data_IF_020954211276
#
_entry.id   IF_020954211276
#
_cell.length_a   1.000
_cell.length_b   1.000
_cell.length_c   1.000
_cell.angle_alpha   90.00
_cell.angle_beta   90.00
_cell.angle_gamma   90.00
#
_symmetry.space_group_name_H-M   'P 1'
#
loop_
_entity.id
_entity.type
_entity.pdbx_description
1 polymer ?
#
# COMPACT_ATOMS: atom_id res chain seq x y z
N UNK A 1 -37.95 30.74 23.30
CA UNK A 1 -36.74 31.51 23.55
C UNK A 1 -36.29 33.15 22.80
N UNK A 2 -37.65 33.13 22.16
CA UNK A 2 -37.53 34.75 21.39
C UNK A 2 -38.50 35.64 22.51
N UNK A 3 -39.28 35.51 23.57
CA UNK A 3 -39.47 36.73 24.38
C UNK A 3 -38.47 36.87 25.31
N UNK A 4 -37.05 36.49 25.74
CA UNK A 4 -35.86 36.18 26.49
C UNK A 4 -35.41 37.20 25.60
N UNK A 5 -35.04 36.66 24.13
CA UNK A 5 -33.89 37.70 23.75
C UNK A 5 -34.53 39.30 23.11
N UNK A 6 -36.22 39.50 23.17
CA UNK A 6 -36.42 40.76 23.22
C UNK A 6 -36.14 41.74 24.49
N UNK A 7 -36.25 41.24 25.71
CA UNK A 7 -35.76 41.83 26.63
C UNK A 7 -34.18 42.15 27.27
N UNK A 8 -33.74 41.35 26.07
CA UNK A 8 -31.85 41.63 26.78
C UNK A 8 -31.66 43.30 26.05
N UNK A 9 -30.66 44.09 26.80
CA UNK A 9 -29.99 44.86 26.05
C UNK A 9 -29.34 44.43 24.61
N UNK A 10 -29.45 45.42 24.20
CA UNK A 10 -28.55 45.64 22.51
C UNK A 10 -26.77 44.96 23.18
N UNK A 11 -26.42 45.42 23.86
CA UNK A 11 -24.83 45.24 24.38
C UNK A 11 -24.63 43.39 24.43
N UNK A 12 -26.03 42.89 25.06
CA UNK A 12 -26.53 41.36 25.34
C UNK A 12 -26.30 40.49 23.98
N UNK A 13 -27.61 41.51 23.42
CA UNK A 13 -27.46 40.39 22.16
C UNK A 13 -26.34 40.67 21.13
N UNK A 14 -25.28 41.78 20.91
CA UNK A 14 -24.00 41.59 20.20
C UNK A 14 -23.34 40.95 20.97
N UNK A 15 -23.41 40.71 22.06
CA UNK A 15 -22.04 39.67 22.49
C UNK A 15 -22.75 38.09 22.40
N UNK A 16 -24.16 38.04 22.84
CA UNK A 16 -24.22 36.14 22.08
C UNK A 16 -24.24 36.17 20.46
N UNK A 17 -24.54 37.20 20.12
CA UNK A 17 -24.29 37.04 18.50
C UNK A 17 -22.90 36.26 18.26
N UNK A 18 -22.04 37.36 18.88
CA UNK A 18 -20.38 36.86 18.13
C UNK A 18 -20.11 36.00 18.91
N UNK A 19 -19.95 35.27 20.14
CA UNK A 19 -20.27 34.14 21.16
C UNK A 19 -20.52 32.99 19.92
N UNK A 20 -22.08 32.92 19.20
CA UNK A 20 -22.58 31.91 18.36
C UNK A 20 -21.92 31.98 17.53
N UNK A 21 -21.69 32.87 16.77
CA UNK A 21 -20.63 32.67 15.16
C UNK A 21 -19.36 32.22 15.69
N UNK A 22 -18.66 32.53 16.99
CA UNK A 22 -17.25 31.88 17.06
C UNK A 22 -17.73 30.54 16.88
N UNK A 23 -18.75 30.06 17.75
CA UNK A 23 -18.88 28.34 18.22
C UNK A 23 -19.44 27.67 16.57
N UNK A 24 -19.80 28.26 16.10
CA UNK A 24 -20.77 27.89 15.02
C UNK A 24 -18.78 27.55 13.73
N UNK A 25 -18.33 28.74 13.52
CA UNK A 25 -17.04 28.66 13.00
C UNK A 25 -16.17 27.77 13.56
N UNK A 26 -15.73 27.50 14.89
CA UNK A 26 -14.95 26.29 15.38
C UNK A 26 -15.68 25.10 14.82
N UNK A 27 -17.10 24.83 15.37
CA UNK A 27 -17.15 23.55 14.82
C UNK A 27 -17.11 23.16 12.92
N UNK A 28 -16.95 24.45 12.55
CA UNK A 28 -17.06 24.23 10.87
C UNK A 28 -15.50 23.66 10.62
N UNK A 29 -14.74 24.51 11.57
CA UNK A 29 -13.28 24.19 11.32
C UNK A 29 -12.78 22.85 11.84
N UNK A 30 -13.24 21.91 12.84
CA UNK A 30 -13.09 21.11 13.36
C UNK A 30 -13.86 19.99 12.58
N UNK A 31 -14.67 20.26 11.64
CA UNK A 31 -15.41 18.97 10.98
C UNK A 31 -14.81 19.16 9.58
N UNK A 32 -13.75 19.76 8.87
CA UNK A 32 -13.37 20.12 7.80
C UNK A 32 -11.70 19.66 7.83
N UNK A 33 -10.93 19.32 9.73
CA UNK A 33 -10.15 18.87 9.67
C UNK A 33 -10.04 17.58 9.97
N UNK A 34 -11.16 17.20 10.85
CA UNK A 34 -11.62 16.03 10.71
C UNK A 34 -11.81 14.88 9.59
N UNK A 35 -12.26 15.63 8.54
CA UNK A 35 -12.57 14.92 6.95
C UNK A 35 -11.48 14.82 6.13
N UNK A 36 -10.48 16.04 6.60
CA UNK A 36 -9.30 15.94 5.55
C UNK A 36 -8.19 15.57 6.43
N UNK A 37 -8.15 15.13 7.28
CA UNK A 37 -7.31 14.03 8.37
C UNK A 37 -7.59 12.79 8.14
N UNK A 38 -8.99 12.22 7.74
CA UNK A 38 -9.17 11.18 7.54
C UNK A 38 -9.02 10.67 5.89
N UNK A 39 -8.88 11.31 5.11
CA UNK A 39 -8.68 11.25 3.82
C UNK A 39 -6.82 10.95 3.67
N UNK A 40 -6.28 12.19 4.18
CA UNK A 40 -4.64 11.81 4.03
C UNK A 40 -4.21 10.77 4.99
N UNK A 41 -4.53 9.93 5.85
CA UNK A 41 -4.52 8.95 6.46
C UNK A 41 -4.43 7.54 5.52
N UNK A 42 -5.86 7.69 4.47
CA UNK A 42 -5.96 6.37 3.49
C UNK A 42 -4.79 6.54 2.59
N UNK A 43 -4.56 8.08 1.95
CA UNK A 43 -3.62 8.14 0.53
C UNK A 43 -2.76 7.69 1.23
N UNK A 44 -2.05 8.32 2.42
CA UNK A 44 -0.43 7.88 3.21
C UNK A 44 -0.03 6.45 3.39
N UNK A 45 -1.26 5.69 3.59
CA UNK A 45 -0.74 4.27 3.11
C UNK A 45 -0.73 3.76 1.91
N UNK A 46 -1.52 3.99 1.25
CA UNK A 46 -1.53 3.57 -0.41
C UNK A 46 -0.32 4.30 -0.95
N UNK A 47 0.34 5.06 -0.66
CA UNK A 47 1.26 5.87 -1.29
C UNK A 47 2.37 5.38 -0.98
N UNK A 48 2.48 5.59 0.29
CA UNK A 48 3.91 4.42 1.06
C UNK A 48 4.24 2.93 0.44
N UNK A 49 3.00 2.19 0.21
CA UNK A 49 3.03 1.40 -0.65
C UNK A 49 3.59 1.29 -2.24
N UNK A 50 2.71 2.19 -2.61
CA UNK A 50 3.25 2.44 -4.29
C UNK A 50 4.58 2.54 -4.56
N UNK A 51 5.60 4.20 -3.66
CA UNK A 51 6.26 3.96 -3.56
C UNK A 51 7.33 2.84 -3.35
N UNK A 52 7.29 2.10 -1.78
CA UNK A 52 7.79 0.96 -1.45
C UNK A 52 8.35 -0.21 -2.76
N UNK A 53 7.43 -0.02 -3.49
CA UNK A 53 6.76 -1.45 -4.83
C UNK A 53 7.75 -1.04 -5.86
N UNK A 54 7.38 0.70 -5.94
CA UNK A 54 8.47 1.15 -6.86
C UNK A 54 10.10 1.22 -6.92
N UNK A 55 10.54 1.62 -5.63
CA UNK A 55 12.02 1.32 -5.16
C UNK A 55 12.35 -0.93 -5.33
N UNK A 56 11.42 -1.19 -5.19
CA UNK A 56 11.79 -3.13 -5.30
C UNK A 56 11.75 -3.24 -6.46
N UNK A 57 10.72 -2.55 -7.60
CA UNK A 57 10.20 -2.45 -8.62
C UNK A 57 12.14 -2.38 -9.66
N UNK A 58 12.29 -0.99 -9.38
CA UNK A 58 13.53 -0.61 -9.88
C UNK A 58 14.57 -1.36 -9.37
N UNK A 59 15.10 -1.77 -8.15
CA UNK A 59 16.26 -2.51 -7.53
C UNK A 59 16.33 -4.33 -8.60
N UNK A 60 14.93 -4.42 -8.60
CA UNK A 60 14.71 -5.33 -9.47
C UNK A 60 15.14 -5.76 -10.76
N UNK A 61 14.81 -4.55 -11.46
CA UNK A 61 15.26 -4.45 -13.41
C UNK A 61 16.64 -4.26 -13.37
N UNK A 62 17.27 -3.10 -12.06
CA UNK A 62 18.55 -3.39 -12.30
C UNK A 62 19.42 -4.40 -11.98
N UNK A 63 19.23 -5.75 -11.18
CA UNK A 63 19.51 -7.06 -11.18
C UNK A 63 19.24 -7.43 -12.63
N UNK A 64 18.01 -7.57 -13.12
CA UNK A 64 17.84 -8.15 -14.13
C UNK A 64 19.20 -7.92 -15.43
N UNK A 65 19.41 -6.60 -15.45
CA UNK A 65 20.37 -5.81 -16.20
C UNK A 65 21.76 -6.04 -16.06
N UNK A 66 22.00 -6.42 -14.89
CA UNK A 66 23.95 -6.66 -14.72
C UNK A 66 23.76 -8.27 -14.45
N UNK A 67 22.57 -8.80 -14.37
CA UNK A 67 22.83 -10.22 -14.37
C UNK A 67 23.60 -11.17 -15.87
N UNK A 68 24.44 -12.17 -15.09
CA UNK A 68 25.07 -13.15 -16.29
C UNK A 68 24.44 -14.24 -16.52
N UNK A 69 23.14 -14.38 -16.04
CA UNK A 69 22.06 -15.52 -16.30
C UNK A 69 20.82 -15.14 -17.57
N UNK A 70 20.78 -15.98 -18.26
CA UNK A 70 19.61 -15.35 -19.03
C UNK A 70 18.37 -15.13 -18.33
N UNK A 71 17.52 -14.45 -18.74
CA UNK A 71 16.68 -13.37 -18.37
C UNK A 71 15.26 -13.97 -18.79
N UNK A 72 14.88 -15.48 -17.38
CA UNK A 72 13.89 -16.17 -17.91
C UNK A 72 13.12 -16.24 -16.52
N UNK A 73 11.96 -17.29 -16.92
CA UNK A 73 10.98 -17.85 -15.72
C UNK A 73 12.36 -18.75 -14.50
N UNK A 74 12.49 -19.30 -15.32
CA UNK A 74 13.94 -20.52 -15.01
C UNK A 74 14.49 -19.75 -13.85
N UNK A 75 15.40 -19.30 -14.68
CA UNK A 75 16.59 -18.69 -13.90
C UNK A 75 16.14 -17.35 -12.68
N UNK A 76 14.94 -17.43 -12.34
CA UNK A 76 14.45 -16.48 -11.15
C UNK A 76 15.25 -16.60 -9.93
N UNK A 77 14.85 -17.97 -9.48
CA UNK A 77 15.91 -18.48 -8.17
C UNK A 77 16.99 -18.22 -8.01
N UNK A 78 18.21 -18.19 -9.44
CA UNK A 78 19.48 -18.18 -9.81
C UNK A 78 19.78 -16.56 -9.42
N UNK A 79 19.06 -15.61 -10.13
CA UNK A 79 19.52 -14.41 -10.46
C UNK A 79 18.93 -14.07 -8.71
N UNK A 80 18.06 -14.25 -8.65
CA UNK A 80 17.44 -13.41 -6.51
C UNK A 80 18.16 -14.34 -5.64
N UNK A 81 19.15 -15.02 -6.05
CA UNK A 81 19.83 -16.04 -4.97
C UNK A 81 20.32 -15.37 -3.35
N UNK A 82 20.97 -14.22 -3.89
CA UNK A 82 21.47 -13.40 -2.66
C UNK A 82 21.08 -12.03 -2.84
N UNK A 83 20.87 -11.59 -3.81
CA UNK A 83 20.22 -10.33 -4.27
C UNK A 83 18.52 -10.00 -3.52
N UNK A 84 17.56 -10.74 -3.77
CA UNK A 84 16.27 -10.84 -3.00
C UNK A 84 16.57 -10.20 -1.41
N UNK A 85 17.91 -10.40 -0.52
CA UNK A 85 18.06 -9.83 1.02
C UNK A 85 18.25 -8.91 1.07
N UNK A 86 19.65 -8.64 -0.06
CA UNK A 86 20.20 -7.05 -0.44
C UNK A 86 19.03 -6.36 -0.32
N UNK A 87 18.47 -6.38 -1.64
CA UNK A 87 17.04 -5.68 -1.86
C UNK A 87 16.34 -5.48 -0.47
N UNK A 88 15.71 -5.97 0.37
CA UNK A 88 14.81 -6.45 1.29
C UNK A 88 15.37 -5.63 2.54
N UNK A 89 16.64 -5.66 2.74
CA UNK A 89 17.46 -4.90 3.66
C UNK A 89 17.67 -3.25 3.26
N UNK A 90 18.12 -2.90 2.28
CA UNK A 90 18.17 -1.73 1.70
C UNK A 90 17.21 -0.69 1.27
N UNK A 91 16.07 -1.69 1.02
CA UNK A 91 14.57 -0.97 0.95
C UNK A 91 13.48 -0.68 2.30
N UNK A 92 14.47 -1.67 3.18
CA UNK A 92 13.65 -1.78 4.47
C UNK A 92 11.86 -2.59 3.89
N UNK A 93 12.15 -3.23 3.37
CA UNK A 93 10.81 -3.95 3.11
C UNK A 93 11.06 -5.24 2.62
N UNK A 94 10.15 -6.64 3.28
CA UNK A 94 10.46 -8.04 2.98
C UNK A 94 9.29 -7.95 1.26
N UNK A 95 9.47 -8.91 0.58
CA UNK A 95 9.14 -9.28 -0.55
C UNK A 95 9.02 -10.64 -0.94
N UNK A 96 8.24 -10.97 -1.93
CA UNK A 96 8.60 -12.79 -2.28
C UNK A 96 8.62 -12.50 -3.61
N UNK A 97 8.67 -13.47 -4.69
CA UNK A 97 9.25 -13.97 -6.07
C UNK A 97 8.06 -15.23 -5.93
N UNK A 98 7.60 -15.18 -7.11
CA UNK A 98 6.21 -16.14 -8.13
C UNK A 98 6.74 -16.54 -8.68
N UNK A 99 6.13 -17.97 -9.16
CA UNK A 99 6.35 -18.23 -11.24
C UNK A 99 4.41 -17.52 -11.06
N UNK A 100 4.95 -17.51 -12.49
CA UNK A 100 3.80 -17.38 -13.74
C UNK A 100 2.47 -18.51 -12.68
N UNK A 101 2.14 -19.27 -12.63
CA UNK A 101 1.65 -20.67 -11.69
C UNK A 101 1.16 -20.35 -10.15
N UNK A 102 1.67 -19.40 -9.90
CA UNK A 102 2.10 -18.97 -8.02
C UNK A 102 2.55 -19.42 -7.07
N UNK A 103 3.37 -20.29 -7.80
CA UNK A 103 3.74 -21.09 -6.73
C UNK A 103 5.50 -20.01 -6.20
N UNK A 104 5.87 -20.23 -4.88
CA UNK A 104 6.96 -19.34 -4.42
C UNK A 104 8.23 -20.02 -4.94
N UNK A 105 8.94 -18.83 -5.50
CA UNK A 105 10.19 -19.28 -5.99
C UNK A 105 10.77 -18.68 -5.16
N UNK A 106 11.30 -17.39 -4.45
CA UNK A 106 12.23 -17.19 -3.57
C UNK A 106 11.39 -16.07 -2.26
N UNK A 107 11.54 -16.05 -1.19
CA UNK A 107 11.19 -14.99 -0.06
C UNK A 107 12.38 -14.14 0.50
N UNK A 108 12.36 -13.04 0.66
CA UNK A 108 13.60 -12.20 1.53
C UNK A 108 13.39 -12.41 2.69
N UNK A 109 11.94 -13.06 3.59
CA UNK A 109 11.87 -13.16 4.88
C UNK A 109 12.42 -15.35 5.27
N UNK A 110 13.29 -15.14 6.19
CA UNK A 110 13.72 -16.27 6.59
C UNK A 110 12.87 -17.09 7.23
N UNK A 111 13.07 -18.57 6.91
CA UNK A 111 12.13 -19.83 6.82
C UNK A 111 11.75 -19.54 8.29
N UNK A 112 12.58 -18.71 9.52
CA UNK A 112 11.82 -18.66 10.84
C UNK A 112 10.72 -17.80 11.16
N UNK A 113 10.73 -16.80 10.15
CA UNK A 113 9.34 -16.06 10.36
C UNK A 113 7.85 -16.56 9.87
N UNK A 114 7.26 -17.88 9.72
CA UNK A 114 7.12 -18.63 8.76
C UNK A 114 5.36 -18.51 8.97
N UNK A 115 4.95 -18.13 9.70
CA UNK A 115 3.17 -18.13 10.00
C UNK A 115 2.50 -17.55 9.01
N UNK A 116 3.04 -16.44 8.11
CA UNK A 116 2.28 -16.18 7.17
C UNK A 116 2.91 -15.78 5.42
N UNK A 117 3.64 -16.61 5.31
CA UNK A 117 4.02 -16.73 3.67
C UNK A 117 3.29 -17.56 2.63
N UNK A 118 2.72 -17.01 2.29
CA UNK A 118 1.73 -18.40 1.67
C UNK A 118 3.05 -19.36 0.00
N UNK A 119 2.94 -20.06 0.53
CA UNK A 119 3.33 -21.55 -1.08
C UNK A 119 2.85 -20.96 -2.18
N UNK A 120 2.02 -20.79 -2.15
CA UNK A 120 1.13 -20.74 -3.28
C UNK A 120 0.76 -19.97 -3.41
N UNK A 121 0.15 -18.95 -4.52
CA UNK A 121 -1.13 -17.97 -4.43
C UNK A 121 -2.34 -18.44 -4.79
N UNK A 122 -3.61 -17.45 -4.74
CA UNK A 122 -4.54 -18.40 -4.86
C UNK A 122 -5.09 -18.24 -6.18
N UNK A 123 -6.40 -18.91 -6.30
CA UNK A 123 -6.83 -18.70 -7.99
C UNK A 123 -7.25 -17.34 -8.53
N UNK A 124 -7.97 -16.97 -7.28
CA UNK A 124 -8.55 -15.33 -7.16
C UNK A 124 -7.48 -14.60 -7.63
N UNK A 125 -6.10 -14.32 -6.67
CA UNK A 125 -4.92 -13.53 -7.08
C UNK A 125 -4.23 -13.25 -8.51
N UNK A 126 -4.43 -14.79 -9.00
CA UNK A 126 -3.86 -14.87 -10.10
C UNK A 126 -5.03 -14.42 -11.41
N UNK A 127 -5.88 -14.56 -11.13
CA UNK A 127 -7.29 -13.79 -12.14
C UNK A 127 -7.46 -12.82 -11.98
N UNK A 128 -7.39 -11.94 -10.98
CA UNK A 128 -7.46 -10.67 -10.55
C UNK A 128 -6.17 -9.77 -11.06
N UNK A 129 -5.03 -10.18 -11.37
CA UNK A 129 -3.60 -9.97 -11.83
C UNK A 129 -4.07 -10.26 -13.58
N UNK A 130 -4.17 -11.00 -13.87
CA UNK A 130 -4.10 -11.61 -15.13
C UNK A 130 -5.08 -10.76 -15.88
N UNK A 131 -6.46 -10.14 -15.39
CA UNK A 131 -7.20 -8.98 -15.90
C UNK A 131 -7.26 -7.79 -14.95
N UNK A 132 -6.13 -8.03 -14.72
CA UNK A 132 -6.08 -6.01 -14.46
C UNK A 132 -5.06 -5.50 -15.81
N UNK A 133 -6.00 -4.04 -15.69
CA UNK A 133 -5.57 -3.37 -17.55
C UNK A 133 -3.80 -2.80 -17.02
N UNK A 134 -3.82 -2.68 -15.58
CA UNK A 134 -2.20 -2.40 -15.03
C UNK A 134 -1.32 -3.35 -15.09
N UNK A 135 -1.99 -4.76 -14.78
CA UNK A 135 -0.80 -5.46 -14.65
C UNK A 135 -0.98 -5.70 -13.15
N UNK A 136 -1.35 -5.34 -12.56
CA UNK A 136 -0.92 -4.87 -10.67
C UNK A 136 -2.13 -5.32 -9.66
N UNK A 137 -2.56 -5.73 -8.95
CA UNK A 137 -3.57 -6.50 -8.04
C UNK A 137 -3.11 -5.86 -6.66
N UNK A 138 -3.72 -4.95 -5.49
CA UNK A 138 -3.93 -5.09 -4.22
C UNK A 138 -4.80 -5.72 -3.55
N UNK A 139 -4.01 -6.67 -2.87
CA UNK A 139 -5.08 -7.30 -1.56
C UNK A 139 -5.26 -6.53 -0.38
N UNK A 140 -6.38 -6.17 -0.07
CA UNK A 140 -6.78 -5.44 1.50
C UNK A 140 -7.20 -6.74 2.06
N UNK A 141 -6.93 -6.84 3.17
CA UNK A 141 -7.60 -7.57 4.61
C UNK A 141 -7.62 -6.75 5.68
N UNK A 142 -8.64 -6.63 6.38
CA UNK A 142 -8.69 -5.67 7.65
C UNK A 142 -9.35 -6.69 8.39
N UNK A 143 -8.59 -7.65 9.47
CA UNK A 143 -9.05 -7.95 10.77
C UNK A 143 -9.51 -7.02 11.92
N UNK A 144 -9.97 -7.22 13.03
CA UNK A 144 -10.17 -6.70 13.89
C UNK A 144 -8.85 -6.13 14.10
N UNK A 145 -8.43 -4.91 14.02
CA UNK A 145 -7.26 -3.56 14.60
C UNK A 145 -6.06 -4.30 13.90
N UNK A 146 -6.28 -4.62 12.95
CA UNK A 146 -4.87 -4.43 12.05
C UNK A 146 -5.55 -4.63 10.22
N UNK A 147 -4.96 -3.67 9.39
CA UNK A 147 -5.18 -3.75 8.24
C UNK A 147 -4.24 -4.27 7.71
N UNK A 148 -3.97 -4.92 7.12
CA UNK A 148 -3.02 -5.63 5.94
C UNK A 148 -3.40 -5.69 4.34
N UNK A 149 -2.03 -4.72 3.52
CA UNK A 149 -2.53 -4.74 2.27
C UNK A 149 -0.95 -5.55 1.37
N UNK A 150 -1.64 -6.49 0.27
CA UNK A 150 -0.17 -7.04 -0.16
C UNK A 150 -0.56 -6.54 -1.49
N UNK A 151 0.51 -6.34 -2.20
CA UNK A 151 0.64 -5.82 -3.86
C UNK A 151 1.22 -7.08 -4.30
N UNK A 152 0.81 -7.01 -6.12
CA UNK A 152 0.85 -8.25 -6.71
C UNK A 152 1.59 -7.35 -8.04
N UNK A 153 2.29 -7.81 -8.08
CA UNK A 153 2.85 -7.06 -9.75
C UNK A 153 3.43 -8.53 -10.79
N UNK A 154 3.52 -8.33 -12.37
CA UNK A 154 4.50 -8.90 -13.25
C UNK A 154 5.99 -8.51 -12.75
N UNK A 155 6.97 -9.59 -13.08
CA UNK A 155 7.78 -8.96 -13.00
C UNK A 155 8.27 -9.34 -14.41
N UNK A 156 8.46 -8.80 -15.58
CA UNK A 156 9.07 -8.95 -16.93
C UNK A 156 10.19 -8.71 -17.39
N UNK A 157 10.56 -9.31 -18.29
CA UNK A 157 11.51 -9.05 -19.50
C UNK A 157 11.80 -8.14 -19.95
N UNK A 158 13.15 -7.69 -20.88
CA UNK A 158 12.95 -6.51 -21.31
C UNK A 158 12.30 -6.65 -22.84
N UNK A 159 11.58 -7.53 -23.05
CA UNK A 159 10.57 -7.26 -24.13
C UNK A 159 9.18 -6.85 -23.61
N UNK A 160 8.89 -7.24 -22.43
CA UNK A 160 7.79 -6.35 -21.55
C UNK A 160 6.80 -8.04 -21.27
N UNK A 161 7.40 -9.35 -21.44
CA UNK A 161 7.11 -10.59 -21.67
C UNK A 161 7.06 -10.81 -19.81
N UNK A 162 5.69 -11.44 -19.36
CA UNK A 162 5.75 -11.87 -17.87
C UNK A 162 6.61 -13.04 -17.48
N UNK A 163 7.75 -13.35 -16.51
CA UNK A 163 8.36 -14.29 -16.26
C UNK A 163 8.27 -14.14 -14.83
N UNK A 164 7.42 -13.79 -14.01
CA UNK A 164 7.12 -14.27 -12.39
C UNK A 164 6.11 -13.13 -11.93
N UNK A 165 6.04 -13.46 -10.71
CA UNK A 165 5.38 -12.24 -9.95
C UNK A 165 5.95 -11.73 -8.85
N UNK A 166 6.07 -10.46 -8.32
CA UNK A 166 6.18 -10.10 -7.38
C UNK A 166 5.08 -9.44 -6.59
N UNK A 167 5.36 -9.78 -5.17
CA UNK A 167 4.36 -10.02 -3.84
C UNK A 167 5.28 -8.74 -2.77
N UNK A 168 4.55 -7.64 -2.47
CA UNK A 168 5.05 -7.24 -1.20
C UNK A 168 3.93 -7.19 -0.22
N UNK A 169 3.77 -7.64 0.61
CA UNK A 169 3.18 -7.64 1.24
C UNK A 169 3.73 -6.49 2.77
N UNK A 170 2.28 -5.69 3.13
CA UNK A 170 2.72 -4.24 3.96
C UNK A 170 1.61 -4.47 4.71
N UNK A 171 2.33 -4.03 6.45
CA UNK A 171 1.35 -3.90 7.56
C UNK A 171 1.61 -2.96 7.81
#
# INVERSE_FOLDING_TARGET
SIPVFKKMSLRSRILITMILLVLIASVLIAGVTIHQYGEQSKSGHEEKLDRKEEQIKQSIYYTLQRTTYPVNSENLSLIFNTEIYEIAVVQNVNFNIYDLEGQLIKSSRSKFENDSISICLTSEVLNHLASSPTNRFVEGKSTAGYSYQASYTYITDSKFKPIGILNIPYF
#
